data_IF_269126993137
#
_entry.id   IF_269126993137
#
_cell.length_a   1.000
_cell.length_b   1.000
_cell.length_c   1.000
_cell.angle_alpha   90.00
_cell.angle_beta   90.00
_cell.angle_gamma   90.00
#
_symmetry.space_group_name_H-M   'P 1'
#
loop_
_entity.id
_entity.type
_entity.pdbx_description
1 polymer ?
#
# COMPACT_ATOMS: atom_id res chain seq x y z
N UNK A 1 19.13 2.30 -1.71
CA UNK A 1 17.82 2.11 -1.77
C UNK A 1 16.85 0.87 -1.96
N UNK A 2 15.66 0.34 -1.28
CA UNK A 2 15.04 -0.73 -1.34
C UNK A 2 14.22 -1.00 -2.65
N UNK A 3 13.68 0.14 -3.14
CA UNK A 3 13.14 0.31 -4.34
C UNK A 3 13.98 -0.60 -5.62
N UNK A 4 14.99 0.34 -5.66
CA UNK A 4 16.63 0.11 -6.75
C UNK A 4 16.78 -1.64 -6.96
N UNK A 5 16.76 -1.84 -5.21
CA UNK A 5 17.07 -3.84 -5.37
C UNK A 5 15.95 -4.52 -6.04
N UNK A 6 14.32 -3.94 -5.39
CA UNK A 6 13.51 -4.45 -6.38
C UNK A 6 13.37 -4.45 -7.51
N UNK A 7 13.70 -3.42 -8.23
CA UNK A 7 13.71 -3.15 -9.65
C UNK A 7 14.87 -4.30 -10.11
N UNK A 8 15.91 -4.44 -9.96
CA UNK A 8 16.98 -5.12 -9.99
C UNK A 8 16.47 -6.57 -9.64
N UNK A 9 15.68 -7.17 -8.85
CA UNK A 9 14.98 -8.07 -8.90
C UNK A 9 13.80 -8.67 -9.85
N UNK A 10 13.54 -7.56 -10.66
CA UNK A 10 12.09 -7.44 -11.96
C UNK A 10 10.72 -7.45 -11.11
N UNK A 11 11.07 -7.04 -10.11
CA UNK A 11 9.39 -7.01 -8.85
C UNK A 11 9.19 -6.01 -9.90
N UNK A 12 7.43 -6.00 -9.97
CA UNK A 12 7.18 -4.98 -11.01
C UNK A 12 6.22 -4.07 -10.26
N UNK A 13 5.46 -4.66 -9.19
CA UNK A 13 5.00 -4.11 -7.92
C UNK A 13 5.12 -4.33 -7.02
N UNK A 14 4.56 -3.32 -5.96
CA UNK A 14 4.42 -3.37 -4.21
C UNK A 14 3.30 -3.02 -3.58
N UNK A 15 2.71 -4.56 -3.49
CA UNK A 15 1.42 -4.14 -2.42
C UNK A 15 1.18 -4.10 -1.35
N UNK A 16 0.55 -3.19 -0.56
CA UNK A 16 0.18 -3.15 0.74
C UNK A 16 -1.41 -3.02 1.87
N UNK A 17 -1.74 -3.30 2.61
CA UNK A 17 -3.03 -2.97 3.34
C UNK A 17 -2.41 -1.91 4.38
N UNK A 18 -3.27 -0.99 4.46
CA UNK A 18 -3.55 0.29 5.29
C UNK A 18 -4.63 0.81 6.03
N UNK A 19 -4.98 0.63 6.91
CA UNK A 19 -6.58 0.79 7.79
C UNK A 19 -6.83 2.53 7.20
N UNK A 20 -8.15 2.32 6.70
CA UNK A 20 -8.44 3.27 6.18
C UNK A 20 -8.42 4.66 7.28
N UNK A 21 -8.54 4.48 8.29
CA UNK A 21 -8.74 6.12 9.31
C UNK A 21 -6.78 6.41 9.44
N UNK A 22 -5.90 5.47 9.06
CA UNK A 22 -4.58 6.37 9.43
C UNK A 22 -4.02 7.04 8.21
N UNK A 23 -4.81 8.38 8.24
CA UNK A 23 -4.40 9.35 7.55
C UNK A 23 -2.72 9.76 6.92
N UNK A 24 -2.10 9.55 8.23
CA UNK A 24 -0.90 9.73 8.22
C UNK A 24 -0.20 8.37 7.44
N UNK A 25 -0.29 7.38 7.47
CA UNK A 25 0.36 6.43 6.33
C UNK A 25 -0.18 6.36 5.09
N UNK A 26 -1.22 6.59 4.98
CA UNK A 26 -1.72 6.88 3.48
C UNK A 26 -1.08 7.88 2.83
N UNK A 27 -1.46 8.89 3.66
CA UNK A 27 -0.63 10.26 2.59
C UNK A 27 1.65 9.64 2.61
N UNK A 28 1.82 9.37 3.51
CA UNK A 28 3.17 8.81 3.58
C UNK A 28 3.06 7.86 2.16
N UNK A 29 2.83 6.87 2.08
CA UNK A 29 2.62 6.23 0.67
C UNK A 29 2.23 6.89 -0.52
N UNK A 30 1.19 7.56 -0.58
CA UNK A 30 0.69 8.64 -1.66
C UNK A 30 1.93 9.26 -2.03
N UNK A 31 2.75 9.89 -0.79
CA UNK A 31 4.09 10.95 -1.78
C UNK A 31 5.28 10.13 -2.00
N UNK A 32 5.27 8.49 -1.56
CA UNK A 32 5.88 7.46 -2.83
C UNK A 32 5.78 6.89 -4.00
N UNK A 33 4.24 7.28 -4.34
CA UNK A 33 4.00 6.95 -5.60
C UNK A 33 2.99 6.10 -5.67
N UNK A 34 2.41 5.49 -4.08
CA UNK A 34 1.45 4.22 -3.86
C UNK A 34 0.36 4.76 -4.27
N UNK A 35 -0.25 4.30 -5.21
CA UNK A 35 -1.99 4.42 -5.13
C UNK A 35 -2.78 3.02 -4.86
N UNK A 36 -4.62 4.14 -4.54
CA UNK A 36 -5.23 3.34 -3.60
C UNK A 36 -5.96 1.72 -4.53
N UNK A 37 -6.36 1.05 -5.16
CA UNK A 37 -6.77 0.13 -5.54
C UNK A 37 -8.03 -0.55 -5.43
N UNK A 38 -8.02 -0.59 -3.95
CA UNK A 38 -9.30 -1.84 -3.31
C UNK A 38 -9.72 -0.92 -1.86
N UNK A 39 -11.05 -1.05 -1.65
CA UNK A 39 -11.44 -1.24 -0.16
C UNK A 39 -11.83 -2.11 0.39
N UNK A 40 -11.10 -3.10 1.24
CA UNK A 40 -10.76 -4.26 1.99
C UNK A 40 -12.05 -4.42 3.27
N UNK A 41 -13.35 -4.34 3.22
CA UNK A 41 -13.66 -4.63 4.32
C UNK A 41 -13.42 -5.41 5.36
N UNK A 42 -13.58 -4.91 6.41
CA UNK A 42 -13.02 -6.10 7.82
C UNK A 42 -12.17 -7.04 7.75
N UNK A 43 -11.05 -6.08 6.76
CA UNK A 43 -10.06 -6.95 6.78
C UNK A 43 -9.38 -7.44 8.17
N UNK A 44 -9.06 -6.14 8.96
CA UNK A 44 -8.87 -6.29 9.98
C UNK A 44 -9.61 -7.52 11.09
N UNK A 45 -9.11 -8.24 12.14
CA UNK A 45 -9.81 -8.95 13.36
C UNK A 45 -10.80 -8.12 14.10
N UNK A 46 -11.04 -6.40 13.94
CA UNK A 46 -11.51 -5.78 14.73
C UNK A 46 -12.71 -5.32 14.18
N UNK A 47 -12.79 -6.14 12.41
CA UNK A 47 -13.62 -5.66 11.86
C UNK A 47 -13.32 -4.03 10.69
N UNK A 48 -12.20 -3.31 11.49
CA UNK A 48 -12.12 -2.48 10.32
C UNK A 48 -11.91 -3.08 9.27
N UNK A 49 -12.04 -1.94 8.14
CA UNK A 49 -11.87 -1.73 6.43
C UNK A 49 -9.95 -1.33 6.21
N UNK A 50 -9.34 -2.04 5.78
CA UNK A 50 -7.86 -1.46 4.92
C UNK A 50 -8.21 -1.05 3.40
N UNK A 51 -7.80 -0.23 2.59
CA UNK A 51 -7.37 -0.29 1.29
C UNK A 51 -5.87 -1.06 0.92
N UNK A 52 -5.85 -1.55 0.24
CA UNK A 52 -5.06 -1.71 -0.54
C UNK A 52 -4.63 -0.49 -1.23
N UNK A 53 -3.04 -0.73 -0.93
CA UNK A 53 -2.42 0.44 -1.87
C UNK A 53 -1.51 -0.81 -2.79
N UNK A 54 -1.10 0.21 -4.20
CA UNK A 54 0.10 -0.31 -5.02
C UNK A 54 1.24 0.58 -5.56
N UNK A 55 1.90 0.34 -5.71
CA UNK A 55 3.16 0.83 -6.19
C UNK A 55 3.97 0.02 -7.42
N UNK A 56 4.10 0.49 -8.51
CA UNK A 56 3.93 0.45 -10.33
C UNK A 56 5.59 0.44 -10.31
N UNK A 57 6.51 -0.44 -9.95
CA UNK A 57 8.30 -0.19 -10.12
C UNK A 57 8.47 -1.12 -11.51
#
# INVERSE_FOLDING_TARGET
NLIEILKKEKVKKIILHVREDNQRAISFYKNFGFEIKEKVEKYYSNGKTAYLMELVI
#
